data_IF_421028383905
#
_entry.id   IF_421028383905
#
_cell.length_a   1.000
_cell.length_b   1.000
_cell.length_c   1.000
_cell.angle_alpha   90.00
_cell.angle_beta   90.00
_cell.angle_gamma   90.00
#
_symmetry.space_group_name_H-M   'P 1'
#
loop_
_entity.id
_entity.type
_entity.pdbx_description
1 polymer ?
#
# COMPACT_ATOMS: atom_id res chain seq x y z
N UNK A 1 -29.98 40.93 3.29
CA UNK A 1 -29.38 39.39 3.87
C UNK A 1 -28.68 38.95 2.03
N UNK A 2 -29.78 39.37 1.03
CA UNK A 2 -29.53 37.89 0.37
C UNK A 2 -28.23 38.85 -0.69
N UNK A 3 -27.73 39.77 -0.67
CA UNK A 3 -26.21 39.91 -0.99
C UNK A 3 -24.74 39.45 -0.34
N UNK A 4 -24.99 39.21 1.17
CA UNK A 4 -24.12 38.71 1.59
C UNK A 4 -24.01 37.14 1.72
N UNK A 5 -25.27 36.69 1.37
CA UNK A 5 -25.12 34.46 1.21
C UNK A 5 -24.88 34.75 -0.41
N UNK A 6 -25.01 35.35 -1.23
CA UNK A 6 -24.12 35.76 -2.99
C UNK A 6 -22.65 35.77 -2.94
N UNK A 7 -22.14 36.36 -1.97
CA UNK A 7 -20.90 36.78 -1.89
C UNK A 7 -19.98 35.63 -1.04
N UNK A 8 -20.54 34.92 -0.41
CA UNK A 8 -20.17 33.89 0.34
C UNK A 8 -20.27 32.39 -0.68
N UNK A 9 -21.11 32.62 -1.20
CA UNK A 9 -20.84 31.25 -1.82
C UNK A 9 -20.06 31.66 -2.98
N UNK A 10 -19.64 32.42 -3.47
CA UNK A 10 -19.07 33.00 -4.66
C UNK A 10 -17.13 33.09 -4.54
N UNK A 11 -16.82 33.40 -2.91
CA UNK A 11 -16.19 32.90 -2.33
C UNK A 11 -15.55 31.29 -1.72
N UNK A 12 -16.02 30.70 -1.14
CA UNK A 12 -16.33 29.06 -1.57
C UNK A 12 -15.81 28.96 -2.75
N UNK A 13 -16.40 28.99 -3.89
CA UNK A 13 -16.12 28.27 -5.31
C UNK A 13 -14.55 28.75 -5.87
N UNK A 14 -13.86 29.71 -5.10
CA UNK A 14 -12.64 30.47 -5.74
C UNK A 14 -11.13 29.31 -5.01
N UNK A 15 -11.43 28.94 -3.61
CA UNK A 15 -10.68 27.91 -3.21
C UNK A 15 -10.12 26.52 -3.37
N UNK A 16 -11.14 26.01 -4.42
CA UNK A 16 -10.97 24.88 -4.88
C UNK A 16 -9.28 24.52 -6.37
N UNK A 17 -8.98 25.46 -7.20
CA UNK A 17 -8.42 25.65 -7.48
C UNK A 17 -6.90 26.08 -7.21
N UNK A 18 -6.40 25.72 -6.24
CA UNK A 18 -4.83 25.34 -5.74
C UNK A 18 -4.32 24.03 -6.06
N UNK A 19 -3.29 23.86 -6.24
CA UNK A 19 -2.22 22.58 -6.10
C UNK A 19 -2.62 21.31 -7.31
N UNK A 20 -2.79 21.60 -8.38
CA UNK A 20 -2.45 20.82 -9.40
C UNK A 20 -0.73 21.12 -9.66
N UNK A 21 0.13 20.56 -9.19
CA UNK A 21 1.02 20.44 -9.15
C UNK A 21 1.48 19.83 -10.70
N UNK A 22 1.77 20.76 -11.84
CA UNK A 22 1.39 20.10 -13.00
C UNK A 22 3.17 19.35 -13.42
N UNK A 23 2.64 18.11 -13.34
CA UNK A 23 3.76 16.98 -13.41
C UNK A 23 3.03 16.47 -14.43
N UNK A 24 3.66 16.85 -16.02
CA UNK A 24 3.18 16.10 -17.19
C UNK A 24 3.40 14.66 -16.89
N UNK A 25 2.35 13.70 -16.60
CA UNK A 25 2.49 12.13 -16.40
C UNK A 25 1.77 12.14 -18.29
N UNK A 26 2.76 11.21 -18.87
CA UNK A 26 2.86 9.96 -19.86
C UNK A 26 1.24 9.45 -20.39
N UNK A 27 0.92 9.45 -21.27
CA UNK A 27 -0.86 9.36 -21.40
C UNK A 27 -1.12 7.60 -21.24
N UNK A 28 0.19 7.18 -21.17
CA UNK A 28 0.14 5.42 -20.66
C UNK A 28 -0.33 5.65 -18.86
N UNK A 29 0.19 6.18 -18.11
CA UNK A 29 0.36 6.68 -17.00
C UNK A 29 -0.57 7.52 -15.75
N UNK A 30 -1.63 8.44 -16.88
CA UNK A 30 -2.58 9.20 -16.22
C UNK A 30 -3.52 8.53 -15.51
N UNK A 31 -4.03 7.37 -16.19
CA UNK A 31 -5.26 6.61 -15.39
C UNK A 31 -5.07 6.25 -13.90
N UNK A 32 -3.44 5.98 -13.83
CA UNK A 32 -3.13 5.49 -12.63
C UNK A 32 -2.46 6.88 -11.66
N UNK A 33 -1.94 7.21 -12.28
CA UNK A 33 -1.66 9.07 -12.05
C UNK A 33 -3.03 9.68 -10.50
N UNK A 34 -4.15 9.92 -11.73
CA UNK A 34 -6.11 10.47 -11.40
C UNK A 34 -5.97 9.69 -10.05
N UNK A 35 -5.61 8.38 -10.38
CA UNK A 35 -6.44 7.20 -9.09
C UNK A 35 -5.37 7.32 -8.29
N UNK A 36 -4.17 7.39 -7.79
CA UNK A 36 -3.90 7.45 -7.03
C UNK A 36 -3.72 9.23 -6.29
N UNK A 37 -3.76 10.43 -7.33
CA UNK A 37 -4.06 11.71 -6.64
C UNK A 37 -5.33 11.54 -5.77
N UNK A 38 -6.04 11.13 -5.95
CA UNK A 38 -7.71 10.85 -5.77
C UNK A 38 -7.35 10.06 -4.37
N UNK A 39 -7.15 9.28 -4.87
CA UNK A 39 -7.49 8.08 -3.41
C UNK A 39 -6.16 8.35 -2.28
N UNK A 40 -5.29 9.34 -2.50
CA UNK A 40 -4.33 9.07 -1.35
C UNK A 40 -4.70 10.23 -1.11
N UNK A 41 -5.78 11.37 -1.53
CA UNK A 41 -6.33 12.27 -0.67
C UNK A 41 -7.19 12.05 -0.19
N UNK A 42 -8.51 11.12 -0.96
CA UNK A 42 -9.49 10.71 -0.11
C UNK A 42 -9.38 9.91 0.95
N UNK A 43 -8.41 8.85 0.85
CA UNK A 43 -7.58 7.82 1.94
C UNK A 43 -6.95 9.24 3.05
N UNK A 44 -6.05 9.87 2.89
CA UNK A 44 -5.52 11.23 4.16
C UNK A 44 -6.85 11.89 4.56
N UNK A 45 -7.77 12.41 4.00
CA UNK A 45 -9.07 13.32 4.61
C UNK A 45 -9.90 11.85 5.54
N UNK A 46 -10.14 11.15 4.76
CA UNK A 46 -10.68 9.89 5.67
C UNK A 46 -10.22 9.26 6.92
N UNK A 47 -8.51 9.18 7.04
CA UNK A 47 -7.78 9.00 7.69
C UNK A 47 -7.64 10.04 8.60
N UNK A 48 -7.29 11.34 8.39
CA UNK A 48 -7.23 12.27 9.51
C UNK A 48 -8.97 12.41 10.16
N UNK A 49 -9.68 12.36 9.61
CA UNK A 49 -11.13 12.24 10.84
C UNK A 49 -11.54 11.19 11.56
N UNK A 50 -11.15 9.94 10.67
CA UNK A 50 -11.31 8.72 11.68
C UNK A 50 -10.46 8.72 12.81
N UNK A 51 -9.23 9.18 12.85
CA UNK A 51 -8.34 8.93 13.45
C UNK A 51 -8.15 10.17 14.76
N UNK A 52 -9.05 10.92 15.03
CA UNK A 52 -10.03 11.93 15.82
C UNK A 52 -8.70 13.19 16.47
N UNK A 53 -9.38 13.84 17.23
CA UNK A 53 -8.20 15.06 17.59
C UNK A 53 -7.26 14.48 18.79
N UNK A 54 -6.16 14.66 18.36
CA UNK A 54 -4.53 14.57 18.63
C UNK A 54 -3.61 13.79 17.46
N UNK A 55 -4.25 12.89 16.76
CA UNK A 55 -3.61 11.85 15.91
C UNK A 55 -4.54 12.28 14.10
N UNK A 56 -4.77 13.76 13.91
CA UNK A 56 -5.37 13.77 12.37
C UNK A 56 -4.13 13.51 11.48
N UNK A 57 -3.14 14.35 11.70
CA UNK A 57 -1.61 13.84 10.56
C UNK A 57 -1.51 12.70 10.63
N UNK A 58 -1.14 12.08 12.02
CA UNK A 58 -0.80 10.77 11.58
C UNK A 58 -2.25 9.74 10.70
N UNK A 59 -3.10 10.21 11.12
CA UNK A 59 -4.48 9.53 10.29
C UNK A 59 -4.18 9.75 9.04
N UNK A 60 -3.81 10.98 8.55
CA UNK A 60 -3.94 11.13 7.19
C UNK A 60 -2.58 11.03 6.59
N UNK A 61 -1.52 10.97 7.06
CA UNK A 61 -0.26 9.88 6.52
C UNK A 61 -0.50 8.31 5.89
N UNK A 62 -1.52 7.65 7.43
CA UNK A 62 -1.12 6.39 7.10
C UNK A 62 -2.76 6.26 6.03
N UNK A 63 -3.60 7.05 6.12
CA UNK A 63 -4.87 7.03 5.08
C UNK A 63 -4.05 7.29 3.50
N UNK A 64 -3.44 8.14 3.56
CA UNK A 64 -3.17 8.34 2.23
C UNK A 64 -2.23 7.42 1.44
N UNK A 65 -1.05 6.92 2.29
CA UNK A 65 -0.51 5.90 1.85
C UNK A 65 -0.92 4.49 1.69
N UNK A 66 -2.03 4.34 1.98
CA UNK A 66 -3.25 3.23 1.78
C UNK A 66 -3.90 4.21 0.90
N UNK A 67 -4.33 5.16 0.81
CA UNK A 67 -5.39 5.39 -0.35
C UNK A 67 -4.76 5.43 -1.72
N UNK A 68 -3.31 5.88 -1.93
CA UNK A 68 -2.23 6.07 -2.66
C UNK A 68 -1.93 4.86 -3.39
N UNK A 69 -1.98 3.69 -3.00
CA UNK A 69 -1.54 2.71 -3.31
C UNK A 69 -2.13 1.71 -3.67
N UNK A 70 -3.95 1.76 -3.36
CA UNK A 70 -5.21 1.27 -3.72
C UNK A 70 -5.19 2.24 -5.01
N UNK A 71 -5.09 3.52 -5.10
CA UNK A 71 -5.53 4.13 -6.25
C UNK A 71 -4.58 4.44 -7.38
N UNK A 72 -3.41 3.20 -7.09
CA UNK A 72 -2.47 3.08 -8.52
C UNK A 72 -1.33 3.15 -8.49
N UNK A 73 -0.91 4.38 -7.83
CA UNK A 73 0.52 4.55 -7.82
C UNK A 73 0.85 5.67 -6.17
N UNK A 74 1.59 4.24 -5.82
CA UNK A 74 2.98 4.45 -4.86
C UNK A 74 3.76 4.28 -6.29
N UNK A 75 4.89 5.69 -6.49
CA UNK A 75 5.10 5.93 -7.32
C UNK A 75 6.18 4.70 -8.02
N UNK A 76 6.70 3.30 -7.25
CA UNK A 76 7.41 2.40 -7.74
C UNK A 76 6.73 0.76 -6.89
N UNK A 77 5.59 0.89 -6.62
CA UNK A 77 4.41 -0.34 -6.32
C UNK A 77 4.75 -1.42 -7.55
N UNK A 78 5.60 -2.82 -7.39
CA UNK A 78 6.10 -3.37 -8.37
C UNK A 78 5.65 -4.58 -8.39
N UNK A 79 5.00 -5.80 -8.75
CA UNK A 79 4.96 -7.39 -8.72
C UNK A 79 5.79 -7.69 -9.74
N UNK A 80 6.67 -8.70 -9.16
CA UNK A 80 7.30 -9.87 -10.34
C UNK A 80 6.58 -11.01 -10.24
N UNK A 81 6.59 -11.84 -10.82
CA UNK A 81 6.23 -13.54 -10.91
C UNK A 81 7.93 -14.02 -11.16
N UNK A 82 8.05 -14.77 -10.01
CA UNK A 82 8.80 -15.55 -9.77
C UNK A 82 9.32 -16.34 -10.54
N UNK A 83 8.11 -17.57 -10.02
CA UNK A 83 7.75 -18.62 -10.42
C UNK A 83 6.40 -19.14 -10.62
N UNK A 84 6.50 -20.01 -11.66
CA UNK A 84 5.33 -20.17 -12.50
C UNK A 84 4.09 -21.26 -11.40
N UNK A 85 2.70 -20.93 -11.94
CA UNK A 85 1.83 -21.82 -10.83
C UNK A 85 2.21 -23.01 -11.20
N UNK A 86 3.04 -23.97 -11.98
CA UNK A 86 2.96 -25.55 -12.03
C UNK A 86 4.36 -25.54 -10.93
N UNK A 87 5.55 -24.77 -11.40
CA UNK A 87 6.53 -24.89 -10.37
C UNK A 87 6.50 -24.07 -9.14
N UNK A 88 5.67 -23.34 -9.00
CA UNK A 88 5.34 -23.29 -7.21
C UNK A 88 4.10 -24.23 -6.63
N UNK A 89 3.46 -24.62 -7.58
CA UNK A 89 2.75 -26.39 -6.99
C UNK A 89 3.55 -27.17 -6.80
N UNK A 90 4.54 -27.36 -7.28
CA UNK A 90 5.74 -28.56 -7.44
C UNK A 90 6.53 -28.14 -6.05
N UNK A 91 6.85 -26.84 -6.09
CA UNK A 91 7.93 -26.58 -4.64
C UNK A 91 7.42 -26.85 -3.29
N UNK A 92 5.53 -26.70 -3.56
CA UNK A 92 4.90 -26.89 -2.39
C UNK A 92 4.62 -28.44 -2.15
N UNK A 93 4.43 -29.23 -3.40
CA UNK A 93 3.76 -30.42 -3.78
C UNK A 93 2.39 -29.85 -3.35
N UNK A 94 1.64 -29.30 -3.90
CA UNK A 94 0.33 -28.59 -3.88
C UNK A 94 -0.86 -30.09 -4.50
N UNK A 95 -1.52 -29.74 -4.02
CA UNK A 95 -2.97 -30.61 -4.45
C UNK A 95 -3.94 -29.61 -5.07
N UNK A 96 -4.32 -29.25 -6.16
CA UNK A 96 -5.94 -28.51 -6.26
C UNK A 96 -6.98 -28.57 -5.80
N UNK A 97 -6.67 -29.88 -4.93
CA UNK A 97 -8.10 -30.27 -4.19
C UNK A 97 -8.38 -29.84 -2.77
N UNK A 98 -7.00 -29.12 -2.32
CA UNK A 98 -5.89 -28.55 -1.00
C UNK A 98 -7.13 -26.93 -0.87
N UNK A 99 -7.80 -26.72 -1.67
CA UNK A 99 -7.85 -24.93 -1.69
C UNK A 99 -7.38 -24.14 -1.74
N UNK A 100 -7.44 -22.89 -2.33
CA UNK A 100 -6.30 -21.86 -2.57
C UNK A 100 -5.57 -21.73 -0.82
N UNK A 101 -4.25 -21.23 -1.36
CA UNK A 101 -3.36 -21.81 0.37
C UNK A 101 -2.57 -20.16 -0.48
N UNK A 102 -2.03 -19.69 0.70
CA UNK A 102 -1.17 -18.14 0.71
C UNK A 102 0.01 -18.39 1.61
N UNK A 103 1.14 -18.20 1.15
CA UNK A 103 2.23 -18.84 1.89
C UNK A 103 3.07 -17.60 1.81
N UNK A 104 3.25 -16.37 2.46
CA UNK A 104 4.87 -15.41 2.74
C UNK A 104 6.36 -16.26 2.83
N UNK A 105 6.93 -16.28 1.86
CA UNK A 105 8.29 -16.76 1.90
C UNK A 105 9.05 -16.11 3.01
N UNK A 106 9.33 -14.96 2.49
CA UNK A 106 9.85 -13.92 2.78
C UNK A 106 9.85 -12.51 3.16
N UNK A 107 10.32 -11.57 3.69
CA UNK A 107 10.30 -9.83 3.70
C UNK A 107 11.65 -9.76 3.83
N UNK A 108 12.20 -8.72 3.24
CA UNK A 108 13.43 -7.96 3.37
C UNK A 108 13.21 -6.52 3.07
N UNK A 109 13.65 -5.84 4.25
CA UNK A 109 13.78 -4.41 4.31
C UNK A 109 15.36 -4.00 3.52
N UNK A 110 14.90 -2.66 2.29
CA UNK A 110 15.91 -2.31 2.26
C UNK A 110 16.29 -0.90 1.46
N UNK A 111 17.62 0.14 2.24
CA UNK A 111 18.51 -0.61 3.38
C UNK A 111 17.80 -0.68 4.49
N UNK A 112 18.19 -1.31 5.46
CA UNK A 112 17.84 -2.20 6.89
C UNK A 112 17.60 -0.95 7.82
N UNK A 113 18.68 0.38 7.59
CA UNK A 113 19.02 1.27 8.38
C UNK A 113 18.72 2.37 7.48
N UNK A 114 17.72 3.35 8.17
CA UNK A 114 17.25 4.92 7.29
C UNK A 114 17.38 5.65 8.26
N UNK A 115 17.52 7.05 8.12
CA UNK A 115 17.02 8.62 8.50
C UNK A 115 16.06 8.72 8.33
N UNK A 116 15.25 9.93 8.87
CA UNK A 116 13.92 10.20 8.74
C UNK A 116 13.92 11.07 7.70
N UNK A 117 12.95 11.44 6.41
CA UNK A 117 13.17 11.81 4.97
C UNK A 117 13.78 10.70 4.02
N UNK A 118 14.48 9.42 4.78
CA UNK A 118 15.15 8.36 3.42
C UNK A 118 13.98 8.04 3.18
N UNK A 119 14.30 7.06 1.96
CA UNK A 119 13.34 5.74 0.95
C UNK A 119 14.17 4.57 2.16
N UNK A 120 13.06 3.56 1.99
CA UNK A 120 13.43 2.29 2.42
C UNK A 120 11.82 1.40 0.89
N UNK A 121 12.29 0.57 0.66
CA UNK A 121 11.73 -0.60 -0.19
C UNK A 121 11.48 -1.84 0.81
N UNK A 122 10.36 -2.50 0.83
CA UNK A 122 9.84 -3.82 1.45
C UNK A 122 9.26 -4.20 0.31
N UNK A 123 10.00 -5.33 0.41
CA UNK A 123 10.08 -6.74 -0.49
C UNK A 123 9.54 -7.61 -0.31
N UNK A 124 8.41 -8.10 -0.48
CA UNK A 124 7.30 -9.59 0.31
C UNK A 124 7.29 -10.38 -0.75
N UNK A 125 8.10 -11.78 -1.11
CA UNK A 125 8.01 -12.67 -1.99
C UNK A 125 6.65 -13.49 -1.10
N UNK A 126 5.94 -14.39 -1.87
CA UNK A 126 4.79 -15.10 -1.33
C UNK A 126 4.64 -15.79 -3.11
N UNK A 127 4.50 -17.23 -2.04
CA UNK A 127 3.58 -18.34 -2.78
C UNK A 127 2.03 -18.42 -2.90
N UNK A 128 1.47 -18.10 -4.35
CA UNK A 128 0.03 -18.50 -4.25
C UNK A 128 -0.66 -19.41 -5.00
N UNK A 129 -0.98 -20.40 -4.85
CA UNK A 129 -1.57 -21.82 -5.00
C UNK A 129 -3.02 -21.77 -5.08
N UNK A 130 -3.60 -21.67 -5.84
CA UNK A 130 -4.75 -22.41 -6.29
C UNK A 130 -5.47 -23.38 -6.73
N UNK A 131 -6.91 -23.86 -6.57
CA UNK A 131 -7.34 -24.95 -7.50
C UNK A 131 -7.25 -25.20 -8.84
N UNK A 132 -7.01 -23.79 -9.47
CA UNK A 132 -7.31 -23.60 -10.77
C UNK A 132 -5.63 -22.87 -11.04
N UNK A 133 -5.25 -23.14 -12.12
CA UNK A 133 -4.01 -22.81 -11.97
C UNK A 133 -3.65 -21.31 -12.96
N UNK A 134 -4.78 -21.32 -13.83
CA UNK A 134 -5.23 -19.98 -14.67
C UNK A 134 -6.40 -19.49 -14.07
N UNK A 135 -7.32 -19.44 -13.08
CA UNK A 135 -8.19 -18.51 -12.94
C UNK A 135 -7.09 -17.85 -11.71
N UNK A 136 -7.51 -16.60 -12.49
CA UNK A 136 -7.27 -15.31 -11.12
C UNK A 136 -8.19 -15.21 -9.91
N UNK A 137 -7.31 -14.68 -8.89
CA UNK A 137 -7.82 -15.04 -7.55
C UNK A 137 -8.10 -13.49 -6.91
N UNK A 138 -8.54 -13.17 -6.57
CA UNK A 138 -8.54 -11.43 -5.86
C UNK A 138 -7.56 -11.50 -4.51
N UNK A 139 -6.51 -11.06 -4.31
CA UNK A 139 -5.81 -10.71 -3.52
C UNK A 139 -5.10 -9.37 -2.40
N UNK A 140 -5.88 -9.38 -1.30
CA UNK A 140 -4.87 -8.18 -0.47
C UNK A 140 -3.59 -7.93 -0.40
N UNK A 141 -2.43 -7.08 -0.84
CA UNK A 141 -1.66 -7.07 -0.06
C UNK A 141 -1.40 -6.25 0.84
N UNK A 142 -0.89 -6.63 1.86
CA UNK A 142 -0.77 -4.87 2.50
C UNK A 142 0.53 -5.18 3.50
N UNK A 143 1.33 -3.93 3.54
CA UNK A 143 2.32 -3.99 4.78
C UNK A 143 1.84 -2.77 6.09
N UNK A 144 1.88 -3.18 7.01
CA UNK A 144 1.37 -2.77 8.59
C UNK A 144 2.81 -2.41 8.80
N UNK A 145 3.35 -1.67 8.93
CA UNK A 145 4.69 -0.61 9.49
C UNK A 145 4.38 -0.15 10.82
N UNK A 146 5.04 -0.77 12.20
CA UNK A 146 4.70 0.10 13.75
C UNK A 146 5.85 0.50 14.06
N UNK A 147 5.89 1.24 15.27
CA UNK A 147 6.67 1.65 16.33
C UNK A 147 6.34 1.58 17.39
N UNK A 148 6.76 0.95 17.94
CA UNK A 148 6.81 0.45 19.59
C UNK A 148 5.20 -0.09 18.80
N UNK A 149 3.68 0.01 19.74
CA UNK A 149 2.68 -0.67 19.46
C UNK A 149 1.40 0.11 18.89
N UNK A 150 2.33 1.22 17.53
CA UNK A 150 1.44 2.12 17.47
C UNK A 150 1.80 2.01 15.87
N UNK A 151 1.01 1.98 15.42
CA UNK A 151 0.76 2.02 13.70
C UNK A 151 0.97 3.59 13.28
N UNK A 152 1.98 2.98 12.15
CA UNK A 152 2.37 4.54 11.93
C UNK A 152 2.46 4.27 10.31
N UNK A 153 2.29 3.47 9.32
CA UNK A 153 2.25 3.00 7.84
C UNK A 153 1.32 1.63 7.69
N UNK A 154 0.54 2.25 6.94
CA UNK A 154 -0.77 0.74 6.40
C UNK A 154 -0.83 0.42 4.99
N UNK A 155 0.15 0.53 4.08
CA UNK A 155 -0.19 0.79 2.86
C UNK A 155 -0.82 -0.49 2.19
N UNK A 156 -1.94 -0.84 1.51
CA UNK A 156 -2.68 -1.71 1.22
C UNK A 156 -2.73 -2.14 -0.35
N UNK A 157 -2.66 -3.20 -1.47
CA UNK A 157 -3.00 -2.93 -3.10
C UNK A 157 -3.82 -4.25 -3.29
N UNK A 158 -4.76 -4.08 -3.97
CA UNK A 158 -5.97 -4.95 -4.11
C UNK A 158 -5.41 -5.13 -5.54
N UNK A 159 -5.18 -6.56 -5.41
CA UNK A 159 -4.45 -7.29 -6.99
C UNK A 159 -5.23 -8.58 -7.30
N UNK A 160 -5.15 -8.80 -8.57
CA UNK A 160 -5.39 -10.05 -8.45
C UNK A 160 -4.53 -11.11 -9.51
N UNK A 161 -4.29 -12.23 -8.83
CA UNK A 161 -3.29 -13.38 -9.12
C UNK A 161 -4.11 -14.62 -9.73
N UNK A 162 -3.38 -15.57 -10.62
CA UNK A 162 -3.41 -16.81 -11.14
C UNK A 162 -2.15 -17.07 -9.69
N UNK A 163 -2.20 -18.33 -9.84
CA UNK A 163 -1.08 -19.60 -9.44
C UNK A 163 0.23 -19.00 -10.08
N UNK A 164 1.18 -19.18 -8.66
CA UNK A 164 2.83 -19.00 -8.85
C UNK A 164 3.25 -18.38 -7.48
N UNK A 165 4.65 -17.87 -7.66
CA UNK A 165 5.08 -16.95 -6.75
C UNK A 165 5.92 -15.84 -7.11
N UNK A 166 5.42 -14.63 -6.76
CA UNK A 166 5.52 -12.97 -6.56
C UNK A 166 6.57 -12.67 -5.68
N UNK A 167 6.95 -11.35 -6.49
CA UNK A 167 7.38 -10.88 -5.35
C UNK A 167 6.60 -9.14 -5.66
N UNK A 168 6.12 -8.82 -4.40
CA UNK A 168 5.93 -6.67 -4.43
C UNK A 168 7.13 -6.20 -3.91
N UNK A 169 6.86 -5.14 -4.32
CA UNK A 169 7.75 -3.78 -3.57
C UNK A 169 7.18 -3.06 -2.94
N UNK A 170 7.11 -2.67 -1.85
CA UNK A 170 6.19 -1.39 -1.52
C UNK A 170 7.43 -0.02 -0.86
N UNK A 171 7.61 0.98 -2.31
CA UNK A 171 8.79 1.96 -1.84
C UNK A 171 8.23 2.64 -0.63
N UNK A 172 8.65 2.80 0.43
CA UNK A 172 8.17 3.69 2.08
C UNK A 172 8.97 4.98 1.74
N UNK A 173 8.39 6.09 1.95
CA UNK A 173 9.26 7.57 2.32
C UNK A 173 8.54 7.88 3.44
N UNK A 174 10.17 7.37 4.79
CA UNK A 174 9.94 7.94 6.19
C UNK A 174 9.54 9.95 6.46
N UNK A 175 8.53 10.09 6.94
CA UNK A 175 8.22 11.35 7.36
C UNK A 175 9.12 11.87 8.22
N UNK A 176 8.89 13.42 7.83
CA UNK A 176 11.04 14.00 8.22
C UNK A 176 11.07 14.14 10.28
N UNK A 177 9.82 13.42 10.68
CA UNK A 177 9.64 13.68 11.86
C UNK A 177 9.73 11.74 12.59
N UNK A 178 9.75 10.90 11.58
CA UNK A 178 10.18 9.63 12.49
C UNK A 178 11.55 9.72 13.32
N UNK A 179 10.28 9.17 14.26
CA UNK A 179 10.91 8.55 15.16
C UNK A 179 12.37 7.39 14.91
N UNK A 180 13.71 7.59 16.26
CA UNK A 180 14.65 7.21 15.98
C UNK A 180 14.39 5.58 16.94
N UNK A 181 14.62 4.68 15.82
CA UNK A 181 14.46 3.45 17.09
C UNK A 181 14.10 1.66 15.70
N UNK A 182 13.40 0.84 16.24
CA UNK A 182 13.30 -0.26 15.64
C UNK A 182 11.47 -0.19 14.98
N UNK A 183 11.50 -0.43 13.82
CA UNK A 183 10.00 -0.32 13.55
C UNK A 183 9.94 -1.70 13.18
N UNK A 184 8.74 -2.45 13.45
CA UNK A 184 8.26 -3.99 13.10
C UNK A 184 7.56 -3.67 11.89
N UNK A 185 7.76 -4.51 10.55
CA UNK A 185 7.24 -4.12 9.44
C UNK A 185 6.35 -5.85 9.43
N UNK A 186 5.41 -5.72 9.34
CA UNK A 186 4.00 -6.78 9.28
C UNK A 186 3.28 -6.99 7.52
N UNK A 187 3.38 -7.93 7.25
CA UNK A 187 3.30 -7.48 5.94
C UNK A 187 1.82 -9.25 5.99
N UNK A 188 0.85 -8.99 4.94
CA UNK A 188 -0.05 -9.79 5.19
C UNK A 188 -0.80 -9.96 3.78
N UNK A 189 -0.61 -11.24 3.26
CA UNK A 189 -1.51 -11.75 1.87
C UNK A 189 -2.24 -12.06 2.15
N UNK A 190 -3.97 -11.42 1.56
CA UNK A 190 -5.13 -12.75 1.77
C UNK A 190 -5.54 -12.67 0.36
N UNK A 191 -6.50 -13.71 0.80
CA UNK A 191 -7.47 -14.12 -0.46
C UNK A 191 -8.88 -14.06 0.36
N UNK A 192 -9.68 -14.64 -0.12
CA UNK A 192 -10.93 -14.87 0.41
C UNK A 192 -10.99 -16.18 1.07
N UNK A 193 -10.41 -16.88 0.79
CA UNK A 193 -10.35 -18.19 1.64
C UNK A 193 -8.91 -18.76 2.52
N UNK A 194 -8.18 -18.15 2.36
CA UNK A 194 -6.81 -17.93 3.02
C UNK A 194 -5.80 -16.71 2.79
N UNK A 195 -4.77 -17.12 3.85
CA UNK A 195 -3.96 -15.54 3.97
C UNK A 195 -2.65 -16.21 4.89
N UNK A 196 -1.75 -15.69 5.17
CA UNK A 196 -0.87 -15.86 5.30
C UNK A 196 0.20 -14.30 5.82
N UNK A 197 1.04 -14.18 7.35
CA UNK A 197 1.37 -13.24 7.36
C UNK A 197 3.11 -13.49 7.67
N UNK A 198 3.88 -12.59 7.71
CA UNK A 198 5.19 -12.75 8.17
C UNK A 198 5.42 -11.39 8.68
N UNK A 199 6.46 -11.00 9.58
CA UNK A 199 6.92 -9.64 9.83
C UNK A 199 8.66 -10.09 9.91
N UNK A 200 9.22 -8.64 9.52
CA UNK A 200 10.61 -8.22 9.85
C UNK A 200 10.73 -6.61 10.71
N UNK A 201 11.86 -6.42 10.73
CA UNK A 201 12.08 -4.97 11.28
C UNK A 201 13.34 -4.13 10.59
N UNK A 202 13.36 -3.04 10.43
CA UNK A 202 14.27 -1.77 9.64
C UNK A 202 14.46 -1.07 11.33
N UNK A 203 15.87 0.02 11.22
CA UNK A 203 15.67 0.80 11.84
C UNK A 203 16.29 1.89 11.69
N UNK A 204 14.95 3.22 12.10
CA UNK A 204 15.74 4.58 11.94
C UNK A 204 16.04 4.72 12.91
N UNK A 205 17.83 5.59 12.43
CA UNK A 205 19.04 6.07 12.97
C UNK A 205 18.95 7.69 13.27
#
# INVERSE_FOLDING_TARGET
MKQRVVALIILAAFTVTGFAGCVTVPEEHKGAAKGAGIGGATGAIAGAVLAGEGSRTKGAVIGGLAGALLGGIIGNYTIDKKLTAEQTASKYNFQPSSGTMVRVENITTSPSSVSPSDKIDIQTTYALLTSAADVPVGVIESVEIRFENELVGNPQAMVTHGGGTYTFTVPIYLPSDAKKGTYRVITSVRTDSGSDTRETTFTVK
#
